data_IF_918619797012
#
_entry.id   IF_918619797012
#
_cell.length_a   1.000
_cell.length_b   1.000
_cell.length_c   1.000
_cell.angle_alpha   90.00
_cell.angle_beta   90.00
_cell.angle_gamma   90.00
#
_symmetry.space_group_name_H-M   'P 1'
#
loop_
_entity.id
_entity.type
_entity.pdbx_description
1 polymer ?
#
# COMPACT_ATOMS: atom_id res chain seq x y z
N UNK A 1 6.36 1.82 -6.71
CA UNK A 1 5.14 1.88 -5.46
C UNK A 1 4.40 1.01 -5.68
N UNK A 2 4.27 0.33 -4.35
CA UNK A 2 3.74 -0.56 -4.45
C UNK A 2 2.16 -0.30 -4.56
N UNK A 3 1.28 0.58 -4.13
CA UNK A 3 0.07 0.83 -5.30
C UNK A 3 0.15 0.38 -6.30
N UNK A 4 1.08 1.06 -7.06
CA UNK A 4 0.88 0.41 -8.25
C UNK A 4 1.31 -0.64 -8.86
N UNK A 5 1.90 -1.49 -8.37
CA UNK A 5 1.89 -3.11 -8.53
C UNK A 5 0.52 -3.41 -8.28
N UNK A 6 -0.36 -2.60 -6.88
CA UNK A 6 -1.87 -3.40 -6.96
C UNK A 6 -2.28 -2.91 -7.98
N UNK A 7 -2.57 -1.54 -8.72
CA UNK A 7 -2.96 -1.12 -9.59
C UNK A 7 -3.15 -1.95 -11.11
N UNK A 8 -1.79 -2.33 -11.29
CA UNK A 8 -1.58 -3.70 -12.32
C UNK A 8 -2.27 -4.38 -12.20
N UNK A 9 -2.14 -5.26 -11.12
CA UNK A 9 -2.89 -6.63 -10.82
C UNK A 9 -4.30 -6.68 -10.62
N UNK A 10 -4.88 -5.46 -10.36
CA UNK A 10 -6.31 -5.44 -10.17
C UNK A 10 -6.73 -5.09 -11.57
N UNK A 11 -5.95 -4.62 -12.56
CA UNK A 11 -6.56 -4.35 -13.97
C UNK A 11 -6.12 -5.62 -15.01
N UNK A 12 -5.14 -6.02 -14.55
CA UNK A 12 -4.95 -7.59 -15.30
C UNK A 12 -6.30 -8.23 -14.45
N UNK A 13 -6.32 -8.67 -13.14
CA UNK A 13 -7.54 -9.39 -12.51
C UNK A 13 -8.92 -9.10 -13.38
N UNK A 14 -8.97 -8.09 -14.03
CA UNK A 14 -10.17 -7.53 -14.66
C UNK A 14 -11.16 -6.14 -13.75
N UNK A 15 -10.57 -6.00 -12.67
CA UNK A 15 -11.19 -4.82 -11.79
C UNK A 15 -10.69 -3.28 -13.09
N UNK A 16 -11.99 -2.76 -13.28
CA UNK A 16 -11.70 -1.56 -14.37
C UNK A 16 -11.96 -0.38 -13.19
N UNK A 17 -10.84 0.28 -12.99
CA UNK A 17 -10.44 1.30 -11.95
C UNK A 17 -10.83 2.71 -12.52
N UNK A 18 -12.09 3.28 -12.69
CA UNK A 18 -12.60 4.48 -13.34
C UNK A 18 -11.78 5.39 -12.99
N UNK A 19 -11.03 4.98 -11.45
CA UNK A 19 -10.05 6.57 -10.85
C UNK A 19 -9.27 6.15 -10.58
N UNK A 20 -8.30 6.19 -11.02
CA UNK A 20 -6.50 5.47 -10.81
C UNK A 20 -6.23 6.22 -9.74
N UNK A 21 -6.29 7.02 -8.45
CA UNK A 21 -5.44 7.33 -7.57
C UNK A 21 -5.26 6.52 -6.91
N UNK A 22 -3.91 6.53 -5.66
CA UNK A 22 -3.38 5.56 -5.05
C UNK A 22 -4.44 5.32 -3.85
N UNK A 23 -4.87 6.12 -3.66
CA UNK A 23 -6.09 6.07 -2.07
C UNK A 23 -7.34 5.33 -2.86
N UNK A 24 -7.87 5.30 -4.29
CA UNK A 24 -8.49 4.41 -4.54
C UNK A 24 -8.50 2.95 -4.95
N UNK A 25 -6.86 2.89 -5.45
CA UNK A 25 -6.01 1.48 -5.86
C UNK A 25 -6.48 1.13 -4.34
N UNK A 26 -6.07 1.73 -2.77
CA UNK A 26 -5.77 0.80 -1.87
C UNK A 26 -6.66 0.07 -1.43
N UNK A 27 -8.16 1.59 -1.53
CA UNK A 27 -9.23 0.88 -1.12
C UNK A 27 -10.04 -0.40 -1.79
N UNK A 28 -9.85 -0.26 -3.32
CA UNK A 28 -10.22 -1.67 -4.17
C UNK A 28 -9.62 -2.77 -3.64
N UNK A 29 -7.96 -2.38 -3.41
CA UNK A 29 -7.07 -4.04 -3.63
C UNK A 29 -7.47 -4.22 -1.95
N UNK A 30 -7.91 -3.81 -1.02
CA UNK A 30 -8.36 -4.10 0.36
C UNK A 30 -10.26 -4.38 0.01
N UNK A 31 -10.62 -4.00 -0.66
CA UNK A 31 -11.87 -4.91 -0.92
C UNK A 31 -12.10 -6.27 -1.53
N UNK A 32 -10.85 -5.88 -2.42
CA UNK A 32 -10.83 -7.50 -3.56
C UNK A 32 -10.03 -8.16 -2.32
N UNK A 33 -9.64 -8.39 -0.98
CA UNK A 33 -9.11 -9.06 -0.23
C UNK A 33 -7.36 -8.90 -0.55
N UNK A 34 -6.99 -8.24 -1.10
CA UNK A 34 -5.07 -8.53 -1.55
C UNK A 34 -4.84 -8.09 -0.25
N UNK A 35 -5.21 -7.12 0.62
CA UNK A 35 -4.69 -6.29 1.31
C UNK A 35 -5.79 -6.58 2.68
N UNK A 36 -4.94 -7.25 3.62
CA UNK A 36 -5.36 -7.14 4.96
C UNK A 36 -6.01 -6.26 5.89
N UNK A 37 -5.10 -4.88 5.54
CA UNK A 37 -5.66 -3.48 6.51
C UNK A 37 -5.53 -2.41 5.81
N UNK A 38 -6.47 -2.19 5.30
CA UNK A 38 -6.79 -0.82 4.34
C UNK A 38 -6.22 0.34 4.59
N UNK A 39 -7.05 0.38 6.23
CA UNK A 39 -6.75 1.74 7.02
C UNK A 39 -5.52 2.33 7.01
N UNK A 40 -4.14 0.75 7.27
CA UNK A 40 -2.79 1.06 7.77
C UNK A 40 -2.05 1.38 6.27
N UNK A 41 -2.42 0.62 5.32
CA UNK A 41 -1.75 1.27 4.00
C UNK A 41 -2.49 2.61 3.50
N UNK A 42 -3.68 3.06 3.87
CA UNK A 42 -4.04 4.34 3.97
C UNK A 42 -3.15 5.43 4.50
N UNK A 43 -2.69 5.17 6.01
CA UNK A 43 -1.28 6.07 6.41
C UNK A 43 -0.27 6.17 6.37
N UNK A 44 0.42 4.55 5.55
CA UNK A 44 1.51 4.43 5.00
C UNK A 44 1.25 5.66 3.82
N UNK A 45 0.48 5.67 3.04
CA UNK A 45 0.12 6.52 2.07
C UNK A 45 0.38 7.90 2.50
N UNK A 46 0.06 8.19 3.64
CA UNK A 46 0.03 9.82 3.89
C UNK A 46 1.79 10.20 4.57
N UNK A 47 2.15 8.81 5.23
CA UNK A 47 3.68 9.19 5.39
C UNK A 47 4.65 9.38 4.70
N UNK A 48 4.35 8.55 3.26
CA UNK A 48 4.67 8.66 1.98
C UNK A 48 4.94 9.72 1.69
N UNK A 49 4.07 10.26 1.60
CA UNK A 49 3.95 12.15 1.06
C UNK A 49 4.33 13.00 1.67
N UNK A 50 3.83 12.96 3.11
CA UNK A 50 4.91 13.75 3.91
C UNK A 50 6.42 13.49 4.03
N UNK A 51 6.53 12.46 4.08
CA UNK A 51 8.21 12.06 4.36
C UNK A 51 8.99 12.54 2.74
N UNK A 52 8.37 13.28 1.47
CA UNK A 52 8.42 13.47 0.16
C UNK A 52 8.22 15.16 0.09
N UNK A 53 7.62 15.96 1.15
CA UNK A 53 7.49 17.21 0.97
C UNK A 53 7.59 18.00 2.10
N UNK A 54 8.24 17.44 3.47
CA UNK A 54 8.53 18.33 4.42
C UNK A 54 9.76 18.13 5.58
N UNK A 55 10.40 18.79 5.93
CA UNK A 55 11.20 18.64 6.30
C UNK A 55 10.72 18.92 8.28
N UNK A 56 9.93 18.40 8.81
CA UNK A 56 9.61 18.52 9.94
C UNK A 56 9.94 17.05 10.53
N UNK A 57 10.57 17.52 11.03
CA UNK A 57 11.63 16.28 12.38
C UNK A 57 10.42 15.41 13.32
N UNK A 58 9.46 15.82 13.53
CA UNK A 58 9.38 15.07 14.25
C UNK A 58 7.96 14.02 13.90
N UNK A 59 6.95 14.44 12.73
CA UNK A 59 6.28 13.70 11.37
C UNK A 59 7.72 12.46 10.61
N UNK A 60 8.75 12.78 10.50
CA UNK A 60 9.91 11.78 10.06
C UNK A 60 10.00 11.07 10.92
N UNK A 61 10.45 11.02 12.11
CA UNK A 61 10.23 10.13 13.66
C UNK A 61 9.10 9.09 13.29
N UNK A 62 7.74 9.86 13.07
CA UNK A 62 6.65 8.98 13.23
C UNK A 62 6.78 8.13 12.52
N UNK A 63 7.08 8.74 10.97
CA UNK A 63 7.19 8.32 10.06
C UNK A 63 8.35 6.74 10.15
N UNK A 64 9.33 6.89 10.62
CA UNK A 64 10.24 5.96 10.58
C UNK A 64 9.97 4.90 11.36
N UNK A 65 9.40 5.05 12.58
CA UNK A 65 8.76 4.10 13.84
C UNK A 65 7.80 3.67 13.34
N UNK A 66 6.56 4.21 12.25
CA UNK A 66 5.90 3.31 11.83
C UNK A 66 6.18 2.24 10.68
N UNK A 67 7.22 2.89 10.24
CA UNK A 67 7.74 1.29 9.13
C UNK A 67 8.38 0.37 9.89
N UNK A 68 8.82 0.62 10.90
CA UNK A 68 9.51 -0.36 11.55
C UNK A 68 8.74 -1.06 11.85
N UNK A 69 7.90 -0.41 13.07
CA UNK A 69 6.91 -1.43 13.64
C UNK A 69 5.73 -2.03 13.21
N UNK A 70 4.99 -1.26 11.79
CA UNK A 70 3.84 -2.07 11.14
C UNK A 70 4.00 -1.92 9.31
N UNK A 71 4.85 -1.10 9.01
CA UNK A 71 4.80 -0.97 7.98
C UNK A 71 5.07 -2.25 6.70
N UNK A 72 6.96 -2.45 7.54
CA UNK A 72 7.31 -3.56 7.16
C UNK A 72 6.41 -5.12 6.87
N UNK A 73 5.87 -5.10 8.23
CA UNK A 73 4.70 -6.69 7.87
C UNK A 73 3.57 -6.11 6.53
N UNK A 74 3.11 -5.15 6.83
CA UNK A 74 2.35 -5.60 5.85
C UNK A 74 2.60 -5.39 3.93
N UNK A 75 3.71 -4.80 4.03
CA UNK A 75 4.58 -5.40 2.96
C UNK A 75 4.96 -6.59 2.66
N UNK A 76 5.42 -7.48 3.66
CA UNK A 76 5.86 -8.74 3.50
C UNK A 76 4.18 -9.53 3.40
N UNK A 77 3.15 -9.12 3.72
CA UNK A 77 1.76 -10.07 3.46
C UNK A 77 1.39 -9.47 2.56
N UNK A 78 1.89 -8.91 1.43
CA UNK A 78 1.49 -8.15 0.24
C UNK A 78 2.49 -9.03 -0.63
N UNK A 79 3.92 -8.85 -0.39
CA UNK A 79 4.73 -10.19 -1.47
C UNK A 79 4.58 -11.35 -1.02
N UNK A 80 3.99 -11.99 -0.09
CA UNK A 80 3.17 -13.35 0.51
C UNK A 80 2.50 -13.71 -0.50
N UNK A 81 1.50 -12.60 -0.81
CA UNK A 81 -0.20 -13.19 -1.23
C UNK A 81 0.56 -12.77 -2.62
N UNK A 82 1.16 -12.00 -3.81
CA UNK A 82 1.85 -12.23 -4.98
C UNK A 82 2.68 -13.74 -5.13
N UNK A 83 3.38 -14.28 -4.32
CA UNK A 83 4.72 -14.86 -4.18
C UNK A 83 3.64 -16.47 -4.26
N UNK A 84 2.50 -16.53 -3.53
CA UNK A 84 1.88 -17.67 -3.50
C UNK A 84 1.21 -18.48 -5.15
N UNK A 85 0.73 -16.49 -5.83
CA UNK A 85 0.33 -16.68 -6.82
C UNK A 85 1.67 -17.05 -8.38
N UNK A 86 2.63 -17.33 -8.46
CA UNK A 86 3.94 -16.85 -8.96
C UNK A 86 4.28 -18.38 -9.70
N UNK A 87 3.88 -19.26 -8.71
CA UNK A 87 4.08 -20.81 -8.52
C UNK A 87 2.83 -21.31 -9.16
N UNK A 88 1.43 -21.21 -9.48
CA UNK A 88 0.59 -21.30 -10.43
C UNK A 88 0.13 -21.14 -11.81
#
# INVERSE_FOLDING_TARGET
MAWKTLKDYLEESGVQLTISTPREVIRVAFASGILADGTKWLEMLEHRNLLSHTYDVKRFDEAVHAIESEYSSLIRDVIAFFSARILE
#
